data_IF_497495302265
#
_entry.id   IF_497495302265
#
_cell.length_a   1.000
_cell.length_b   1.000
_cell.length_c   1.000
_cell.angle_alpha   90.00
_cell.angle_beta   90.00
_cell.angle_gamma   90.00
#
_symmetry.space_group_name_H-M   'P 1'
#
loop_
_entity.id
_entity.type
_entity.pdbx_description
1 polymer ?
#
# COMPACT_ATOMS: atom_id res chain seq x y z
N UNK A 1 5.58 -59.22 -60.76
CA UNK A 1 7.46 -59.18 -61.35
C UNK A 1 7.91 -58.35 -60.30
N UNK A 2 9.05 -58.94 -59.79
CA UNK A 2 10.39 -58.87 -59.73
C UNK A 2 11.21 -57.72 -60.38
N UNK A 3 11.71 -56.82 -58.74
CA UNK A 3 13.26 -56.12 -58.60
C UNK A 3 12.39 -54.96 -58.69
N UNK A 4 13.35 -53.72 -58.12
CA UNK A 4 14.91 -53.76 -57.62
C UNK A 4 14.83 -52.96 -56.95
N UNK A 5 15.90 -53.10 -55.56
CA UNK A 5 16.26 -52.43 -54.24
C UNK A 5 17.51 -51.77 -55.29
N UNK A 6 17.71 -50.36 -54.37
CA UNK A 6 18.41 -49.47 -54.60
C UNK A 6 18.90 -48.78 -53.42
N UNK A 7 19.78 -49.60 -52.50
CA UNK A 7 20.83 -49.20 -51.05
C UNK A 7 21.21 -47.64 -51.01
N UNK A 8 20.32 -46.81 -50.63
CA UNK A 8 20.97 -45.32 -50.23
C UNK A 8 21.70 -45.73 -48.69
N UNK A 9 22.97 -46.05 -48.25
CA UNK A 9 23.14 -46.27 -46.88
C UNK A 9 24.08 -44.47 -46.49
N UNK A 10 22.67 -43.83 -45.80
CA UNK A 10 23.29 -42.79 -45.10
C UNK A 10 23.59 -43.01 -43.95
N UNK A 11 24.58 -42.67 -43.35
CA UNK A 11 25.34 -43.03 -42.04
C UNK A 11 24.36 -41.98 -40.72
N UNK A 12 23.64 -42.30 -40.06
CA UNK A 12 23.30 -41.73 -39.03
C UNK A 12 24.39 -41.29 -38.26
N UNK A 13 24.92 -40.48 -38.23
CA UNK A 13 25.54 -39.82 -36.95
C UNK A 13 24.77 -39.32 -35.86
N UNK A 14 24.90 -39.85 -34.56
CA UNK A 14 24.37 -39.37 -33.65
C UNK A 14 24.64 -37.70 -33.43
N UNK A 15 23.62 -36.53 -33.72
CA UNK A 15 23.97 -35.39 -33.40
C UNK A 15 24.02 -34.94 -31.64
N UNK A 16 24.86 -35.41 -31.29
CA UNK A 16 25.16 -34.60 -30.04
C UNK A 16 24.72 -33.24 -30.08
N UNK A 17 23.80 -32.71 -29.71
CA UNK A 17 23.49 -31.02 -29.57
C UNK A 17 24.03 -30.81 -28.35
N UNK A 18 25.05 -30.80 -28.07
CA UNK A 18 26.07 -30.06 -26.67
C UNK A 18 24.89 -28.88 -26.81
N UNK A 19 24.31 -28.31 -25.84
CA UNK A 19 22.90 -27.24 -25.44
C UNK A 19 24.46 -26.48 -24.97
N UNK A 20 25.18 -25.72 -25.23
CA UNK A 20 25.99 -24.57 -25.04
C UNK A 20 25.31 -23.78 -24.01
N UNK A 21 25.15 -24.14 -23.05
CA UNK A 21 24.34 -23.11 -21.85
C UNK A 21 24.84 -21.87 -21.93
N UNK A 22 24.84 -20.40 -22.74
CA UNK A 22 25.88 -19.57 -22.51
C UNK A 22 25.11 -18.65 -20.96
N UNK A 23 25.67 -19.12 -20.09
CA UNK A 23 25.33 -18.25 -19.19
C UNK A 23 26.60 -17.13 -19.01
N UNK A 24 26.25 -15.67 -19.10
CA UNK A 24 26.88 -14.38 -19.33
C UNK A 24 27.50 -14.26 -17.87
N UNK A 25 28.46 -15.15 -17.50
CA UNK A 25 29.28 -14.39 -16.61
C UNK A 25 29.80 -13.61 -16.94
N UNK A 26 29.58 -12.44 -16.59
CA UNK A 26 30.77 -11.23 -16.81
C UNK A 26 32.14 -11.24 -16.68
N UNK A 27 32.52 -11.35 -17.41
CA UNK A 27 34.25 -11.84 -17.26
C UNK A 27 34.60 -10.54 -16.83
N UNK A 28 35.22 -10.64 -15.67
CA UNK A 28 36.14 -9.72 -15.04
C UNK A 28 37.85 -9.76 -15.60
N UNK A 29 37.62 -8.86 -16.48
CA UNK A 29 39.50 -8.57 -16.79
C UNK A 29 39.50 -7.54 -15.93
N UNK A 30 40.68 -8.49 -15.18
CA UNK A 30 41.45 -8.31 -14.30
C UNK A 30 42.78 -7.96 -14.49
N UNK A 31 42.58 -6.33 -14.84
CA UNK A 31 44.08 -5.56 -14.83
C UNK A 31 44.74 -5.58 -13.93
N UNK A 32 46.21 -6.46 -13.67
CA UNK A 32 46.71 -6.31 -11.82
C UNK A 32 47.57 -4.79 -12.07
N UNK A 33 46.73 -4.18 -11.83
CA UNK A 33 47.54 -2.33 -11.35
C UNK A 33 47.34 -2.91 -10.24
N UNK A 34 48.82 -2.97 -9.44
CA UNK A 34 48.72 -2.54 -8.07
C UNK A 34 49.04 -1.02 -7.07
N UNK A 35 48.26 -0.48 -6.98
CA UNK A 35 47.32 0.38 -5.58
C UNK A 35 46.71 1.84 -6.43
N UNK A 36 46.20 1.09 -7.54
CA UNK A 36 44.95 2.15 -8.19
C UNK A 36 43.74 1.56 -7.73
N UNK A 37 43.16 2.61 -6.85
CA UNK A 37 41.80 2.37 -6.33
C UNK A 37 40.44 1.54 -6.95
N UNK A 38 39.85 0.88 -6.47
CA UNK A 38 38.43 0.35 -7.18
C UNK A 38 37.38 1.55 -7.45
N UNK A 39 37.81 2.56 -6.78
CA UNK A 39 36.56 3.93 -7.05
C UNK A 39 35.81 4.45 -8.46
N UNK A 40 37.13 4.48 -8.93
CA UNK A 40 36.36 4.64 -10.79
C UNK A 40 35.76 3.64 -11.36
N UNK A 41 36.02 2.54 -11.19
CA UNK A 41 35.56 1.12 -11.47
C UNK A 41 34.65 1.30 -11.30
N UNK A 42 33.76 0.85 -9.74
CA UNK A 42 33.01 1.09 -9.05
C UNK A 42 32.12 2.64 -9.10
N UNK A 43 32.02 3.06 -9.71
CA UNK A 43 31.43 4.44 -10.30
C UNK A 43 31.56 3.97 -11.52
N UNK A 44 31.98 3.29 -12.64
CA UNK A 44 31.61 3.10 -13.49
C UNK A 44 30.40 2.03 -13.38
N UNK A 45 30.70 0.87 -12.71
CA UNK A 45 29.66 -0.08 -12.65
C UNK A 45 28.41 0.65 -12.34
N UNK A 46 28.55 1.58 -11.46
CA UNK A 46 27.16 2.29 -10.75
C UNK A 46 26.16 2.73 -11.97
N UNK A 47 27.07 3.21 -12.99
CA UNK A 47 26.59 4.15 -14.12
C UNK A 47 25.70 2.85 -14.99
N UNK A 48 26.10 2.06 -14.78
CA UNK A 48 25.42 1.00 -15.87
C UNK A 48 24.49 -0.16 -15.03
N UNK A 49 24.85 -0.09 -13.99
CA UNK A 49 24.10 -1.28 -13.09
C UNK A 49 22.16 -0.89 -13.29
N UNK A 50 21.48 -2.21 -13.44
CA UNK A 50 20.75 -2.10 -13.63
C UNK A 50 20.24 -1.69 -15.04
N UNK A 51 20.70 -1.63 -16.22
CA UNK A 51 20.72 -0.78 -17.17
C UNK A 51 20.31 1.00 -16.83
N UNK A 52 21.62 1.66 -16.18
CA UNK A 52 21.56 2.64 -15.87
C UNK A 52 20.01 3.36 -15.53
N UNK A 53 19.66 2.83 -14.64
CA UNK A 53 18.06 3.49 -14.01
C UNK A 53 18.44 3.74 -12.29
N UNK A 54 19.94 3.53 -12.24
CA UNK A 54 19.95 3.68 -10.68
C UNK A 54 20.11 5.33 -10.35
N UNK A 55 20.07 6.33 -9.96
CA UNK A 55 20.09 8.05 -10.17
C UNK A 55 21.51 8.16 -9.23
N UNK A 56 22.80 7.99 -10.50
CA UNK A 56 23.92 8.16 -10.26
C UNK A 56 24.12 9.08 -9.53
N UNK A 57 23.88 10.40 -9.41
CA UNK A 57 24.25 11.41 -8.88
C UNK A 57 23.92 11.60 -7.48
N UNK A 58 22.96 10.87 -6.69
CA UNK A 58 22.22 11.00 -5.50
C UNK A 58 23.40 9.60 -4.90
N UNK A 59 23.68 8.46 -5.60
CA UNK A 59 24.60 7.81 -5.17
C UNK A 59 25.94 7.22 -4.78
N UNK A 60 26.15 8.07 -5.78
CA UNK A 60 28.06 8.05 -6.25
C UNK A 60 28.78 8.34 -4.83
N UNK A 61 28.03 9.22 -3.98
CA UNK A 61 29.05 9.61 -2.51
C UNK A 61 29.00 7.86 -1.78
N UNK A 62 28.13 7.23 -2.32
CA UNK A 62 28.41 5.73 -1.50
C UNK A 62 29.42 4.54 -1.67
N UNK A 63 29.68 5.39 -3.24
CA UNK A 63 30.72 4.31 -3.78
C UNK A 63 32.12 4.31 -3.07
N UNK A 64 32.58 2.86 -2.98
CA UNK A 64 33.83 2.56 -1.93
C UNK A 64 34.82 1.69 -2.58
N UNK A 65 36.17 2.63 -2.00
CA UNK A 65 37.14 2.57 -3.05
C UNK A 65 38.11 1.06 -2.23
N UNK A 66 37.60 0.18 -1.35
CA UNK A 66 38.14 -0.87 -1.04
C UNK A 66 38.03 -2.14 -1.34
N UNK A 67 36.98 -2.18 -1.95
CA UNK A 67 36.97 -3.14 -3.06
C UNK A 67 36.18 -3.32 -3.94
N UNK A 68 35.68 -4.32 -4.87
CA UNK A 68 35.02 -4.78 -6.07
C UNK A 68 33.96 -4.48 -5.92
N UNK A 69 32.69 -3.76 -6.45
CA UNK A 69 31.61 -3.71 -6.35
C UNK A 69 30.86 -5.23 -6.78
N UNK A 70 30.08 -5.72 -5.94
CA UNK A 70 29.64 -7.01 -6.12
C UNK A 70 28.02 -6.79 -7.45
N UNK A 71 28.03 -7.02 -8.28
CA UNK A 71 26.25 -6.49 -8.94
C UNK A 71 26.02 -7.68 -9.09
N UNK A 72 24.02 -8.05 -8.63
CA UNK A 72 23.26 -8.68 -8.67
C UNK A 72 21.81 -8.11 -9.38
N UNK A 73 21.80 -8.56 -10.96
CA UNK A 73 20.98 -8.18 -11.95
C UNK A 73 20.05 -9.29 -12.53
N UNK A 74 18.37 -9.10 -12.66
CA UNK A 74 18.04 -9.68 -13.51
C UNK A 74 16.83 -9.38 -13.55
N UNK A 75 15.58 -9.89 -14.21
CA UNK A 75 14.18 -9.22 -14.96
C UNK A 75 13.85 -9.00 -16.11
N UNK A 76 12.55 -9.10 -16.38
CA UNK A 76 12.26 -9.21 -17.90
C UNK A 76 12.54 -7.90 -18.65
N UNK A 77 13.17 -6.43 -18.06
CA UNK A 77 12.97 -5.16 -18.75
C UNK A 77 15.24 -5.66 -19.24
N UNK A 78 15.68 -6.18 -18.36
CA UNK A 78 17.23 -6.62 -18.44
C UNK A 78 17.47 -7.51 -19.59
N UNK A 79 16.62 -8.74 -19.26
CA UNK A 79 16.31 -9.59 -20.45
C UNK A 79 15.23 -9.91 -20.97
N UNK A 80 14.52 -9.15 -22.19
CA UNK A 80 13.43 -9.63 -22.58
C UNK A 80 13.20 -10.52 -23.10
N UNK A 81 12.34 -11.63 -22.83
CA UNK A 81 12.13 -12.82 -23.45
C UNK A 81 12.35 -13.79 -22.56
N UNK A 82 12.94 -13.80 -21.35
CA UNK A 82 12.92 -14.47 -20.47
C UNK A 82 12.01 -14.53 -18.98
N UNK A 83 11.59 -15.65 -19.03
CA UNK A 83 10.31 -15.60 -17.71
C UNK A 83 10.89 -15.22 -16.39
N UNK A 84 10.51 -14.31 -16.14
CA UNK A 84 10.54 -13.62 -14.57
C UNK A 84 9.57 -12.91 -13.97
N UNK A 85 8.86 -13.06 -13.18
CA UNK A 85 7.99 -12.03 -12.57
C UNK A 85 8.24 -10.68 -12.13
N UNK A 86 9.61 -10.42 -11.77
CA UNK A 86 10.53 -9.14 -11.49
C UNK A 86 10.59 -8.73 -13.18
N UNK A 87 10.03 -7.00 -13.50
CA UNK A 87 10.54 -6.50 -14.17
C UNK A 87 12.22 -6.09 -14.00
N UNK A 88 12.17 -5.82 -12.86
CA UNK A 88 14.29 -5.66 -12.67
C UNK A 88 13.96 -5.72 -11.29
N UNK A 89 14.91 -6.51 -10.69
CA UNK A 89 16.00 -7.06 -9.38
C UNK A 89 16.96 -6.76 -9.59
N UNK A 90 17.79 -6.03 -9.26
CA UNK A 90 19.23 -5.37 -9.11
C UNK A 90 19.70 -5.11 -7.79
N UNK A 91 21.05 -5.10 -6.87
CA UNK A 91 21.69 -5.40 -6.47
C UNK A 91 22.82 -5.01 -6.60
N UNK A 92 23.38 -3.94 -5.94
CA UNK A 92 25.22 -2.89 -6.05
C UNK A 92 25.22 -3.28 -5.15
N UNK A 93 26.32 -3.96 -4.23
CA UNK A 93 26.98 -3.52 -2.60
C UNK A 93 27.99 -3.71 -3.10
N UNK A 94 29.08 -2.27 -2.55
CA UNK A 94 30.20 -2.49 -2.69
C UNK A 94 31.10 -2.82 -0.48
N UNK A 95 30.09 -3.43 -0.07
CA UNK A 95 30.62 -4.41 1.30
C UNK A 95 30.30 -3.71 2.36
N UNK A 96 30.96 -4.14 3.40
CA UNK A 96 30.40 -3.00 4.95
C UNK A 96 29.20 -2.28 4.69
N UNK A 97 27.92 -2.81 4.96
CA UNK A 97 27.22 -2.09 5.12
C UNK A 97 26.46 -1.19 3.69
N UNK A 98 27.95 -1.04 2.88
CA UNK A 98 26.99 -0.03 1.83
C UNK A 98 26.29 -1.06 0.46
N UNK A 99 25.34 -0.68 -0.21
CA UNK A 99 24.52 -0.70 -1.51
C UNK A 99 23.64 -0.14 -1.64
N UNK A 100 23.41 -0.79 -2.86
CA UNK A 100 21.21 -0.18 -3.07
C UNK A 100 21.03 -1.95 -3.71
N UNK A 101 19.77 -1.86 -3.13
CA UNK A 101 19.04 -2.87 -3.60
C UNK A 101 17.42 -2.48 -4.13
N UNK A 102 17.28 -2.57 -5.00
CA UNK A 102 15.87 -2.14 -6.05
C UNK A 102 15.22 -3.57 -6.43
N UNK A 103 13.96 -3.27 -6.54
CA UNK A 103 12.86 -4.67 -6.73
C UNK A 103 11.89 -3.73 -7.43
N UNK A 104 11.36 -4.18 -8.78
CA UNK A 104 10.07 -3.64 -9.78
C UNK A 104 9.63 -4.78 -9.84
N UNK A 105 8.37 -4.93 -9.97
CA UNK A 105 7.06 -5.59 -10.51
C UNK A 105 6.12 -5.24 -10.87
N UNK A 106 5.11 -6.25 -11.75
CA UNK A 106 3.89 -5.70 -11.92
C UNK A 106 3.25 -6.27 -11.05
N UNK A 107 2.07 -5.48 -9.77
CA UNK A 107 1.23 -6.01 -9.03
C UNK A 107 0.02 -6.60 -9.72
N UNK A 108 -0.11 -8.33 -9.05
CA UNK A 108 -1.12 -8.64 -9.76
C UNK A 108 -1.96 -9.60 -8.19
N UNK A 109 -1.24 -9.47 -7.15
CA UNK A 109 -1.75 -9.28 -6.05
C UNK A 109 -2.23 -8.43 -4.70
N UNK A 110 -2.39 -8.16 -3.79
CA UNK A 110 -2.42 -7.65 -3.09
C UNK A 110 -1.00 -6.93 -2.94
N UNK A 111 -0.99 -5.61 -2.72
CA UNK A 111 0.32 -5.06 -2.31
C UNK A 111 0.69 -5.73 -0.56
N UNK A 112 2.07 -5.81 -0.45
CA UNK A 112 2.11 -6.45 0.93
C UNK A 112 2.43 -5.82 1.88
N UNK A 113 1.99 -4.56 1.97
CA UNK A 113 2.04 -3.60 2.96
C UNK A 113 0.75 -3.36 3.21
N UNK A 114 0.33 -2.69 4.67
CA UNK A 114 -0.56 -2.42 5.52
C UNK A 114 -0.67 -1.17 4.39
N UNK A 115 -2.25 -1.40 4.05
CA UNK A 115 -3.25 -0.14 3.21
C UNK A 115 -4.47 0.57 3.91
N UNK A 116 -4.45 0.07 5.07
CA UNK A 116 -5.72 0.48 5.90
C UNK A 116 -5.53 1.51 6.89
N UNK A 117 -7.10 2.31 6.43
CA UNK A 117 -7.05 3.65 6.87
C UNK A 117 -6.36 3.82 8.72
N UNK A 118 -6.47 3.13 9.46
CA UNK A 118 -5.82 3.62 10.17
C UNK A 118 -4.05 3.18 9.92
N UNK A 119 -3.52 2.31 9.23
CA UNK A 119 -1.84 2.67 8.64
C UNK A 119 -1.85 3.41 7.79
N UNK A 120 -2.60 4.20 6.85
CA UNK A 120 -2.59 5.62 6.75
C UNK A 120 -2.28 6.78 7.29
N UNK A 121 -3.16 6.91 8.08
CA UNK A 121 -2.91 7.94 9.33
C UNK A 121 -2.51 7.53 10.55
N UNK A 122 -1.81 6.93 10.94
CA UNK A 122 -1.04 6.28 12.09
C UNK A 122 0.03 5.51 11.39
N UNK A 123 0.62 5.25 10.79
CA UNK A 123 1.66 4.23 10.15
C UNK A 123 2.58 3.61 11.01
N UNK A 124 2.22 2.15 11.30
CA UNK A 124 1.86 1.16 12.69
C UNK A 124 3.41 1.63 13.30
N UNK A 125 3.37 2.52 13.94
CA UNK A 125 4.54 2.71 15.00
C UNK A 125 5.72 2.39 15.42
N UNK A 126 6.14 2.24 14.09
CA UNK A 126 7.30 2.08 13.62
C UNK A 126 8.34 2.74 14.14
N UNK A 127 9.33 3.27 14.81
CA UNK A 127 9.94 4.57 15.23
C UNK A 127 11.14 3.80 13.79
N UNK A 128 11.26 4.91 12.96
CA UNK A 128 12.03 5.20 11.78
C UNK A 128 11.29 5.18 10.47
N UNK A 129 9.92 5.15 10.42
CA UNK A 129 8.92 5.34 8.99
C UNK A 129 9.35 6.74 8.59
N UNK A 130 8.99 6.84 7.54
CA UNK A 130 9.44 8.64 6.86
C UNK A 130 8.35 7.97 5.60
N UNK A 131 7.32 9.33 5.36
CA UNK A 131 7.01 9.45 3.54
C UNK A 131 7.37 10.79 3.30
N UNK A 132 7.37 10.28 1.87
CA UNK A 132 7.45 11.21 0.88
C UNK A 132 6.34 11.89 0.12
N UNK A 133 6.18 12.74 0.79
CA UNK A 133 4.97 13.75 -0.04
C UNK A 133 5.10 14.06 -1.64
N UNK A 134 3.63 13.36 -2.19
CA UNK A 134 3.30 13.34 -3.94
C UNK A 134 4.06 11.58 -4.41
N UNK A 135 3.99 10.94 -3.16
CA UNK A 135 4.57 9.34 -3.99
C UNK A 135 3.19 8.53 -3.03
N UNK A 136 3.15 7.76 -3.63
CA UNK A 136 2.34 6.47 -2.79
C UNK A 136 3.01 5.42 -2.21
N UNK A 137 3.27 5.55 -1.16
CA UNK A 137 3.87 4.40 0.08
C UNK A 137 4.65 5.00 1.06
N UNK A 138 5.62 4.12 1.44
CA UNK A 138 6.40 4.97 2.90
C UNK A 138 8.03 4.46 2.74
N UNK A 139 8.34 4.82 3.98
CA UNK A 139 9.75 3.95 3.84
C UNK A 139 9.73 2.98 5.47
N UNK A 140 10.37 1.76 5.87
CA UNK A 140 10.64 1.38 6.82
C UNK A 140 11.49 0.07 6.68
N UNK A 141 11.97 -0.68 7.53
CA UNK A 141 13.33 -1.41 7.33
C UNK A 141 13.28 -2.07 6.33
N UNK A 142 12.12 -2.21 5.32
CA UNK A 142 12.98 -3.05 3.69
C UNK A 142 13.58 -2.04 2.83
N UNK A 143 13.40 -0.46 3.61
CA UNK A 143 13.71 0.48 2.45
C UNK A 143 12.24 1.30 2.41
N UNK A 144 12.39 2.07 1.19
CA UNK A 144 11.32 2.77 0.37
C UNK A 144 10.65 1.19 -0.29
N UNK A 145 9.55 1.81 -0.32
CA UNK A 145 8.64 1.58 -1.02
C UNK A 145 7.52 1.89 -1.77
N UNK A 146 7.11 2.41 -3.22
CA UNK A 146 5.72 2.81 -3.79
C UNK A 146 4.71 1.90 -4.98
N UNK A 147 4.11 2.70 -5.01
CA UNK A 147 2.90 2.24 -6.28
C UNK A 147 2.62 2.89 -7.08
N UNK A 148 2.51 2.94 -8.30
CA UNK A 148 2.82 4.31 -9.42
C UNK A 148 1.92 3.17 -10.53
N UNK A 149 1.01 4.02 -11.10
CA UNK A 149 0.49 4.08 -12.38
C UNK A 149 0.77 3.98 -13.78
N UNK A 150 0.44 2.24 -14.37
CA UNK A 150 0.80 2.27 -15.60
C UNK A 150 -0.45 1.53 -15.96
N UNK A 151 -1.37 2.69 -16.64
CA UNK A 151 -2.63 2.73 -17.28
C UNK A 151 -2.45 2.44 -18.58
N UNK A 152 -2.01 2.62 -19.25
CA UNK A 152 -1.15 1.69 -20.63
C UNK A 152 -0.76 -0.07 -20.52
N UNK A 153 -0.72 -0.43 -19.97
CA UNK A 153 -0.45 -1.45 -18.90
C UNK A 153 1.11 -1.86 -18.53
N UNK A 154 1.41 -2.76 -18.23
CA UNK A 154 2.60 -3.55 -18.10
C UNK A 154 2.86 -4.57 -19.11
N UNK A 155 3.73 -4.35 -19.78
CA UNK A 155 4.00 -5.62 -20.78
C UNK A 155 5.06 -6.52 -20.26
N UNK A 156 5.17 -7.65 -21.31
CA UNK A 156 5.67 -8.93 -20.75
C UNK A 156 5.29 -9.80 -20.15
N UNK A 157 3.79 -9.73 -19.68
CA UNK A 157 2.87 -10.50 -19.23
C UNK A 157 1.62 -11.56 -19.99
N UNK A 158 1.26 -12.54 -19.52
CA UNK A 158 -0.03 -12.82 -19.70
C UNK A 158 -0.93 -12.10 -20.02
N UNK A 159 -1.03 -11.22 -18.29
CA UNK A 159 -2.10 -10.72 -18.26
C UNK A 159 -2.11 -9.03 -18.39
N UNK A 160 -2.67 -8.44 -18.57
CA UNK A 160 -1.88 -6.38 -18.05
C UNK A 160 -2.28 -6.28 -17.21
N UNK A 161 -1.37 -5.65 -16.44
CA UNK A 161 -1.90 -5.06 -15.03
C UNK A 161 -1.34 -3.20 -15.00
N UNK A 162 -2.11 -2.84 -14.63
CA UNK A 162 -2.07 -1.12 -14.47
C UNK A 162 -1.02 -0.43 -13.01
N UNK A 163 -0.61 -1.59 -12.39
CA UNK A 163 -0.01 -1.48 -11.18
C UNK A 163 1.47 -1.81 -11.09
N UNK A 164 2.19 -0.91 -10.64
CA UNK A 164 4.00 -0.86 -10.55
C UNK A 164 4.09 -1.03 -9.30
N UNK A 165 4.88 -2.23 -8.81
CA UNK A 165 5.38 -1.62 -7.36
C UNK A 165 6.54 -1.77 -7.31
N UNK A 166 7.54 -0.95 -6.63
CA UNK A 166 8.78 -0.45 -6.50
C UNK A 166 9.39 -0.63 -5.13
N UNK A 167 10.24 -1.45 -4.57
CA UNK A 167 10.90 -1.41 -3.76
C UNK A 167 12.39 -0.30 -3.93
N UNK A 168 12.72 0.18 -3.05
CA UNK A 168 14.90 0.82 -2.77
C UNK A 168 15.20 0.71 -1.49
N UNK A 169 15.92 -0.46 -1.19
CA UNK A 169 16.69 0.22 0.26
C UNK A 169 18.08 0.52 -0.48
N UNK A 170 18.37 1.45 0.73
CA UNK A 170 19.74 2.02 0.29
C UNK A 170 20.69 1.93 1.70
N UNK A 171 21.91 1.50 1.51
CA UNK A 171 22.31 1.24 2.98
C UNK A 171 24.01 2.54 2.85
N UNK A 172 24.22 2.64 3.82
CA UNK A 172 25.12 4.18 3.99
C UNK A 172 26.45 3.05 4.68
N UNK A 173 26.63 1.59 5.16
CA UNK A 173 27.47 1.35 6.34
C UNK A 173 26.82 1.55 7.64
N UNK A 174 25.97 2.14 7.66
CA UNK A 174 25.55 2.44 9.11
C UNK A 174 24.46 1.11 9.53
N UNK A 175 23.84 1.05 8.74
CA UNK A 175 23.12 -0.17 8.78
C UNK A 175 24.17 -1.66 9.13
N UNK A 176 23.38 -2.25 10.16
CA UNK A 176 24.17 -3.19 11.16
C UNK A 176 24.78 -4.23 10.00
N UNK A 177 25.80 -4.58 9.57
CA UNK A 177 26.44 -5.32 9.01
C UNK A 177 25.65 -7.20 9.79
N UNK A 178 25.07 -7.23 8.86
CA UNK A 178 24.54 -9.03 8.52
C UNK A 178 25.19 -9.43 7.58
N UNK A 179 26.57 -10.21 7.52
CA UNK A 179 26.48 -11.47 6.21
C UNK A 179 25.22 -12.16 6.58
N UNK A 180 24.65 -12.25 5.96
CA UNK A 180 23.91 -13.43 5.72
C UNK A 180 24.15 -15.17 5.80
N UNK A 181 24.37 -15.46 6.60
CA UNK A 181 24.96 -17.04 7.02
C UNK A 181 23.53 -17.22 7.27
N UNK A 182 23.21 -18.49 6.26
CA UNK A 182 21.96 -19.06 6.72
C UNK A 182 21.82 -19.57 8.04
N UNK A 183 20.83 -18.91 9.11
CA UNK A 183 20.44 -19.88 10.53
C UNK A 183 19.08 -19.22 10.08
N UNK A 184 18.42 -20.85 10.72
CA UNK A 184 16.61 -21.05 10.91
C UNK A 184 16.02 -20.14 11.60
N UNK A 185 15.07 -20.32 11.46
CA UNK A 185 13.68 -19.22 12.09
C UNK A 185 13.56 -19.45 13.54
N UNK A 186 13.24 -18.71 14.03
CA UNK A 186 13.21 -18.15 15.58
C UNK A 186 14.26 -16.96 16.16
N UNK A 187 13.96 -15.60 15.92
CA UNK A 187 13.92 -15.12 16.84
C UNK A 187 14.03 -13.22 16.68
N UNK A 188 12.97 -13.18 16.11
CA UNK A 188 13.21 -11.70 15.23
C UNK A 188 13.02 -9.97 16.56
N UNK A 189 14.27 -10.51 16.92
CA UNK A 189 14.52 -9.53 18.37
C UNK A 189 15.79 -8.80 18.42
N UNK A 190 16.02 -8.87 17.75
CA UNK A 190 17.89 -8.02 17.51
C UNK A 190 18.13 -7.63 16.61
N UNK A 191 17.26 -6.90 15.42
CA UNK A 191 17.67 -6.54 13.77
C UNK A 191 17.90 -4.99 14.81
N UNK A 192 19.35 -4.42 14.02
CA UNK A 192 20.42 -2.94 14.66
C UNK A 192 19.17 -1.98 14.90
N UNK A 193 19.46 -1.50 16.08
CA UNK A 193 18.87 -0.67 16.36
C UNK A 193 19.19 1.32 16.32
N UNK A 194 18.91 0.96 14.93
CA UNK A 194 19.45 2.25 14.31
C UNK A 194 18.08 3.03 13.29
N UNK A 195 17.17 3.77 13.72
CA UNK A 195 16.54 4.61 13.11
C UNK A 195 16.96 4.99 11.82
N UNK A 196 16.61 4.54 9.91
CA UNK A 196 17.13 5.49 9.36
C UNK A 196 17.57 6.20 9.25
N UNK A 197 18.51 7.29 8.89
CA UNK A 197 18.29 8.68 8.94
C UNK A 197 17.77 9.33 7.91
N UNK A 198 17.08 10.87 8.33
CA UNK A 198 16.43 11.58 6.74
C UNK A 198 16.91 11.24 5.24
N UNK A 199 18.33 11.58 5.20
CA UNK A 199 18.91 11.38 4.38
C UNK A 199 19.32 9.99 3.34
N UNK A 200 19.05 9.22 4.15
CA UNK A 200 18.84 7.55 3.46
C UNK A 200 17.65 7.16 3.23
N UNK A 201 16.73 7.47 4.16
CA UNK A 201 15.23 7.37 3.57
C UNK A 201 14.92 8.84 2.05
N UNK A 202 15.40 9.76 1.80
CA UNK A 202 14.96 10.65 1.32
C UNK A 202 15.97 9.79 -0.15
N UNK A 203 17.03 9.26 0.06
CA UNK A 203 17.85 8.60 -0.94
C UNK A 203 17.04 7.04 -1.15
N UNK A 204 16.52 6.68 -0.60
CA UNK A 204 15.77 5.37 -0.80
C UNK A 204 14.79 5.61 -2.03
N UNK A 205 14.02 7.03 -1.17
CA UNK A 205 12.79 7.59 -1.77
C UNK A 205 13.09 7.50 -3.53
N UNK A 206 13.80 8.84 -3.34
CA UNK A 206 14.22 9.11 -5.32
C UNK A 206 14.98 7.99 -6.09
N UNK A 207 15.87 7.08 -5.08
CA UNK A 207 15.94 5.61 -6.10
C UNK A 207 14.79 5.56 -6.36
N UNK A 208 13.51 4.71 -5.88
CA UNK A 208 12.18 4.25 -6.07
C UNK A 208 11.65 5.08 -7.33
N UNK A 209 11.15 6.15 -6.99
CA UNK A 209 11.06 7.35 -7.90
C UNK A 209 11.29 7.24 -9.44
N UNK A 210 13.00 7.13 -9.48
CA UNK A 210 13.77 7.03 -10.37
C UNK A 210 13.65 6.14 -11.49
N UNK A 211 13.69 4.98 -10.57
CA UNK A 211 13.52 3.35 -11.22
C UNK A 211 12.10 3.23 -11.98
N UNK A 212 11.15 3.72 -10.90
CA UNK A 212 9.46 4.03 -11.74
C UNK A 212 9.48 4.64 -12.86
N UNK A 213 10.00 5.39 -12.55
CA UNK A 213 9.67 6.59 -13.72
C UNK A 213 10.79 6.03 -15.19
N UNK A 214 11.58 5.53 -15.01
CA UNK A 214 12.44 5.02 -16.32
C UNK A 214 11.55 3.83 -16.50
N UNK A 215 11.50 3.29 -15.63
CA UNK A 215 10.23 1.58 -16.04
C UNK A 215 9.16 2.22 -16.34
N UNK A 216 8.39 2.98 -16.34
CA UNK A 216 7.04 3.27 -16.73
C UNK A 216 7.06 4.39 -18.21
N UNK A 217 8.04 4.71 -18.35
CA UNK A 217 8.45 5.57 -19.57
C UNK A 217 8.68 4.55 -20.52
N UNK A 218 9.66 3.02 -19.91
CA UNK A 218 10.11 2.28 -21.21
C UNK A 218 8.78 1.13 -21.40
N UNK A 219 8.17 1.06 -20.51
CA UNK A 219 6.66 0.74 -20.48
C UNK A 219 5.32 1.09 -21.47
N UNK A 220 5.73 2.52 -21.68
CA UNK A 220 4.89 3.78 -22.39
C UNK A 220 3.45 3.56 -21.51
N UNK A 221 3.95 3.76 -20.51
CA UNK A 221 2.81 3.43 -19.53
C UNK A 221 1.14 5.08 -19.23
N UNK A 222 1.82 5.85 -20.35
CA UNK A 222 0.57 7.33 -20.81
C UNK A 222 0.93 8.17 -19.21
N UNK A 223 0.89 7.24 -18.05
CA UNK A 223 1.41 8.16 -16.56
C UNK A 223 2.38 9.29 -17.00
N UNK A 224 2.41 10.78 -16.69
CA UNK A 224 2.91 11.38 -16.31
C UNK A 224 4.61 10.36 -15.63
N UNK A 225 5.58 11.69 -15.35
CA UNK A 225 6.72 11.04 -14.50
C UNK A 225 6.18 11.67 -12.92
N UNK A 226 6.14 10.75 -12.11
CA UNK A 226 6.23 10.88 -10.35
C UNK A 226 7.75 12.40 -10.74
N UNK A 227 6.64 12.70 -9.27
CA UNK A 227 7.70 14.20 -9.20
C UNK A 227 8.75 13.68 -8.18
N UNK A 228 10.51 13.95 -8.29
CA UNK A 228 11.20 13.54 -7.48
C UNK A 228 11.00 14.01 -6.09
N UNK A 229 10.83 13.60 -4.73
CA UNK A 229 11.25 13.72 -3.60
C UNK A 229 12.04 15.01 -3.23
N UNK A 230 11.39 16.37 -2.63
CA UNK A 230 12.71 16.88 -2.33
C UNK A 230 12.85 16.66 -0.70
N UNK A 231 11.72 16.22 0.20
CA UNK A 231 12.35 16.48 1.46
C UNK A 231 11.38 14.57 1.51
N UNK A 232 11.63 14.61 3.39
CA UNK A 232 10.74 13.29 3.83
C UNK A 232 9.87 13.56 4.96
N UNK A 233 8.57 13.52 5.34
CA UNK A 233 8.58 13.87 6.64
C UNK A 233 8.68 12.39 7.46
N UNK A 234 8.88 12.63 8.65
CA UNK A 234 8.97 11.56 9.85
C UNK A 234 7.63 11.44 10.39
N UNK A 235 7.48 10.07 10.41
CA UNK A 235 5.85 9.73 10.96
C UNK A 235 5.81 9.40 12.01
N UNK A 236 6.89 9.64 12.80
CA UNK A 236 6.68 9.24 14.23
C UNK A 236 6.57 10.52 14.97
N UNK A 237 5.05 10.27 15.99
CA UNK A 237 4.16 11.00 16.42
C UNK A 237 5.18 11.94 17.61
N UNK A 238 6.20 11.61 18.39
CA UNK A 238 7.23 12.67 18.93
C UNK A 238 7.28 13.89 18.40
N UNK A 239 7.34 14.28 16.76
CA UNK A 239 7.11 15.50 16.10
C UNK A 239 6.22 16.13 16.04
N UNK A 240 5.04 15.87 16.45
CA UNK A 240 3.83 16.50 16.52
C UNK A 240 2.61 16.34 16.05
N UNK A 241 2.58 14.90 15.45
CA UNK A 241 1.16 14.35 14.68
C UNK A 241 0.93 15.74 13.15
N UNK A 242 2.32 15.04 12.13
CA UNK A 242 2.20 16.03 11.25
C UNK A 242 0.91 16.10 10.10
N UNK A 243 0.08 15.13 10.61
CA UNK A 243 -0.55 15.02 9.88
C UNK A 243 -1.66 15.48 10.04
N UNK A 244 -1.83 16.14 11.21
CA UNK A 244 -2.66 17.60 12.09
C UNK A 244 -3.86 19.10 10.91
N UNK A 245 -4.32 18.89 10.90
CA UNK A 245 -5.40 20.31 10.24
C UNK A 245 -4.78 20.43 8.84
N UNK A 246 -4.76 19.34 7.88
CA UNK A 246 -4.44 19.46 6.59
C UNK A 246 -5.94 20.05 5.90
N UNK A 247 -5.45 20.37 4.83
CA UNK A 247 -6.83 20.90 4.01
C UNK A 247 -7.67 20.28 3.60
N UNK A 248 -7.39 19.03 2.89
CA UNK A 248 -7.92 18.03 2.45
C UNK A 248 -8.48 17.12 3.75
N UNK A 249 -8.73 17.31 4.94
CA UNK A 249 -9.41 16.85 5.81
C UNK A 249 -10.07 17.97 6.40
N UNK A 250 -10.08 19.30 6.32
CA UNK A 250 -11.45 20.82 6.43
C UNK A 250 -12.78 20.34 6.57
N UNK A 251 -12.78 19.44 5.61
CA UNK A 251 -14.11 19.20 5.17
C UNK A 251 -15.16 18.15 6.73
N UNK A 252 -14.63 17.81 7.71
CA UNK A 252 -14.90 17.58 9.10
C UNK A 252 -14.72 18.38 9.89
N UNK A 253 -15.88 18.82 9.63
CA UNK A 253 -16.57 20.30 10.90
C UNK A 253 -17.78 20.44 11.93
N UNK A 254 -17.35 19.83 12.71
CA UNK A 254 -18.36 19.99 13.48
C UNK A 254 -20.01 21.02 13.31
N UNK A 255 -19.25 22.01 12.50
CA UNK A 255 -20.48 23.02 13.01
C UNK A 255 -21.33 22.93 11.63
N UNK A 256 -20.91 22.02 10.56
CA UNK A 256 -21.30 22.22 9.51
C UNK A 256 -21.78 21.00 9.07
N UNK A 257 -21.44 20.00 9.85
CA UNK A 257 -21.91 18.55 9.25
C UNK A 257 -22.92 17.90 10.19
N UNK A 258 -23.96 17.32 9.71
CA UNK A 258 -25.43 17.23 10.45
C UNK A 258 -24.94 15.74 11.04
N UNK A 259 -25.51 15.30 12.27
CA UNK A 259 -25.30 13.84 12.48
C UNK A 259 -23.89 13.44 13.50
N UNK A 260 -23.55 14.93 13.51
CA UNK A 260 -22.19 14.35 14.19
C UNK A 260 -22.25 15.76 15.53
N UNK A 261 -21.04 15.46 16.53
CA UNK A 261 -21.41 16.19 17.54
C UNK A 261 -20.73 17.58 17.05
N UNK A 262 -21.52 18.59 17.82
CA UNK A 262 -21.09 19.89 17.63
C UNK A 262 -19.75 20.50 18.31
N UNK A 263 -19.04 21.43 17.91
CA UNK A 263 -18.04 21.89 18.50
C UNK A 263 -17.06 21.98 17.91
N UNK A 264 -15.35 21.87 18.52
CA UNK A 264 -14.49 21.84 18.11
C UNK A 264 -13.88 20.45 17.59
N UNK A 265 -13.47 20.03 16.15
CA UNK A 265 -12.96 18.93 15.88
C UNK A 265 -11.26 19.46 15.29
N UNK A 266 -10.71 18.04 15.79
CA UNK A 266 -9.09 17.71 15.34
C UNK A 266 -9.15 16.98 14.12
N UNK A 267 -8.38 17.43 13.21
CA UNK A 267 -8.03 16.89 11.99
C UNK A 267 -7.09 15.93 11.70
N UNK A 268 -6.55 14.83 11.51
CA UNK A 268 -5.66 13.95 10.56
C UNK A 268 -5.82 13.48 9.42
N UNK A 269 -4.92 13.56 8.53
CA UNK A 269 -4.74 13.40 7.49
C UNK A 269 -3.62 12.67 7.14
N UNK A 270 -3.58 11.32 6.23
CA UNK A 270 -2.40 11.05 5.53
C UNK A 270 -1.05 12.07 4.70
N UNK A 271 0.17 11.17 5.14
CA UNK A 271 1.23 12.18 4.52
C UNK A 271 1.26 12.14 3.17
N UNK A 272 1.00 11.44 2.54
CA UNK A 272 1.71 10.86 1.48
C UNK A 272 1.41 11.51 0.43
N UNK A 273 0.04 12.52 0.02
CA UNK A 273 -0.43 13.63 -0.90
C UNK A 273 -0.17 12.78 -1.75
N UNK A 274 -0.80 11.24 -2.34
CA UNK A 274 -1.20 10.81 -2.77
C UNK A 274 -2.36 10.89 -3.93
N UNK A 275 -2.03 10.73 -5.17
CA UNK A 275 -2.92 10.80 -6.27
C UNK A 275 -4.04 9.31 -6.33
N UNK A 276 -3.15 8.35 -5.80
CA UNK A 276 -4.29 6.94 -5.35
C UNK A 276 -4.67 6.27 -4.61
N UNK A 277 -4.48 7.03 -2.95
CA UNK A 277 -4.78 7.43 -1.89
C UNK A 277 -5.22 8.51 -1.36
N UNK A 278 -6.42 8.24 -0.07
CA UNK A 278 -5.68 9.48 0.61
C UNK A 278 -6.54 9.16 2.61
N UNK A 279 -6.32 9.07 2.97
CA UNK A 279 -7.17 8.65 4.94
C UNK A 279 -7.07 10.25 5.02
N UNK A 280 -8.22 10.43 6.01
CA UNK A 280 -8.73 11.56 6.79
C UNK A 280 -9.44 10.97 8.04
N UNK A 281 -9.11 11.28 9.02
CA UNK A 281 -9.63 11.06 10.46
C UNK A 281 -9.77 12.55 11.05
N UNK A 282 -10.95 12.61 11.84
CA UNK A 282 -11.48 13.76 12.74
C UNK A 282 -11.83 13.17 13.92
N UNK A 283 -11.37 14.04 15.08
CA UNK A 283 -11.89 13.39 16.52
C UNK A 283 -12.15 14.79 16.95
N UNK A 284 -13.82 14.69 17.58
CA UNK A 284 -14.33 15.88 18.58
C UNK A 284 -13.31 16.08 19.84
N UNK A 285 -12.91 17.69 19.79
CA UNK A 285 -11.39 18.04 21.10
C UNK A 285 -12.45 17.96 22.00
N UNK A 286 -12.41 17.26 23.18
CA UNK A 286 -12.87 17.16 24.21
C UNK A 286 -12.57 18.27 25.26
N UNK A 287 -11.05 18.95 24.96
CA UNK A 287 -10.04 20.06 25.53
C UNK A 287 -11.29 21.23 25.24
N UNK A 288 -10.99 21.13 24.00
CA UNK A 288 -11.60 22.58 23.52
C UNK A 288 -12.98 23.06 23.32
N UNK A 289 -13.18 21.85 23.47
CA UNK A 289 -14.93 22.43 24.01
C UNK A 289 -15.47 21.89 25.37
N UNK A 290 -14.45 21.73 26.11
CA UNK A 290 -14.72 21.73 27.85
C UNK A 290 -15.37 22.93 28.45
N UNK A 291 -16.39 22.97 29.01
CA UNK A 291 -17.17 23.73 29.48
C UNK A 291 -18.51 24.25 28.76
N UNK A 292 -18.44 23.56 27.44
CA UNK A 292 -19.44 24.12 26.70
C UNK A 292 -20.38 23.00 26.76
N UNK A 293 -21.79 23.61 26.78
CA UNK A 293 -22.54 22.40 26.63
C UNK A 293 -23.34 22.76 25.86
N UNK A 294 -24.02 21.70 24.78
CA UNK A 294 -24.39 20.54 25.87
C UNK A 294 -22.75 19.84 25.33
N UNK A 295 -22.73 18.17 26.25
CA UNK A 295 -21.40 17.22 26.02
C UNK A 295 -22.30 16.22 24.67
N UNK A 296 -21.53 15.53 24.18
CA UNK A 296 -21.98 14.47 23.27
C UNK A 296 -22.81 13.69 23.99
N UNK A 297 -24.01 13.04 23.25
CA UNK A 297 -24.76 12.44 23.66
C UNK A 297 -24.35 11.17 23.23
N UNK A 298 -24.89 10.10 24.53
CA UNK A 298 -24.88 8.94 23.96
C UNK A 298 -25.46 7.86 22.57
N UNK A 299 -24.56 7.57 21.71
CA UNK A 299 -24.53 7.36 20.34
C UNK A 299 -24.20 8.96 19.27
N UNK A 300 -23.47 9.57 19.91
CA UNK A 300 -23.75 10.67 19.30
C UNK A 300 -22.13 10.74 18.81
N UNK A 301 -21.94 10.72 16.96
CA UNK A 301 -20.78 10.35 16.49
C UNK A 301 -19.55 11.98 16.98
N UNK A 302 -18.50 11.14 17.59
CA UNK A 302 -17.56 11.82 17.88
C UNK A 302 -16.13 11.73 17.64
N UNK A 303 -15.90 10.75 16.60
CA UNK A 303 -14.88 10.35 15.86
C UNK A 303 -15.56 10.44 14.15
N UNK A 304 -14.75 10.49 13.36
CA UNK A 304 -14.78 10.25 12.04
C UNK A 304 -13.60 9.24 11.22
N UNK A 305 -14.04 8.62 10.35
CA UNK A 305 -12.46 8.00 9.41
C UNK A 305 -13.42 8.25 7.80
N UNK A 306 -12.49 8.55 7.20
CA UNK A 306 -12.82 8.85 5.91
C UNK A 306 -11.28 7.80 5.03
N UNK A 307 -11.15 7.17 4.11
CA UNK A 307 -10.41 6.71 3.04
C UNK A 307 -10.77 6.23 1.67
N UNK A 308 -10.12 6.58 0.96
CA UNK A 308 -10.15 5.88 -0.59
C UNK A 308 -8.79 5.55 -1.44
N UNK A 309 -9.01 4.41 -2.25
CA UNK A 309 -7.62 3.60 -2.49
C UNK A 309 -8.20 3.43 -3.85
N UNK A 310 -7.13 3.51 -5.01
CA UNK A 310 -7.20 3.17 -6.50
C UNK A 310 -6.28 2.57 -6.86
N UNK A 311 -7.12 1.86 -7.78
CA UNK A 311 -6.65 0.41 -8.57
C UNK A 311 -6.51 -0.71 -7.48
N UNK A 312 -5.19 -1.26 -7.72
CA UNK A 312 -4.46 -2.26 -6.45
C UNK A 312 -5.09 -2.04 -5.24
N UNK A 313 -4.35 -0.82 -4.76
CA UNK A 313 -4.55 -0.29 -3.35
C UNK A 313 -5.89 -0.40 -2.47
N UNK A 314 -6.84 -0.13 -3.66
CA UNK A 314 -8.29 -0.46 -3.09
C UNK A 314 -8.61 -2.03 -3.38
N UNK A 315 -8.18 -3.20 -4.00
CA UNK A 315 -8.35 -4.36 -3.78
C UNK A 315 -7.78 -4.53 -2.25
N UNK A 316 -6.35 -4.19 -2.14
CA UNK A 316 -5.74 -4.57 -1.36
C UNK A 316 -6.82 -4.29 0.20
N UNK A 317 -6.60 -2.96 0.38
CA UNK A 317 -7.67 -2.50 1.40
C UNK A 317 -8.67 -3.01 1.79
N UNK A 318 -9.68 -3.41 0.67
CA UNK A 318 -10.85 -4.22 0.36
C UNK A 318 -10.61 -5.85 1.16
N UNK A 319 -9.72 -6.35 0.36
CA UNK A 319 -9.22 -7.92 1.03
C UNK A 319 -8.28 -7.94 2.43
N UNK A 320 -8.00 -6.64 3.08
CA UNK A 320 -7.92 -6.98 4.43
C UNK A 320 -8.91 -6.46 5.09
N UNK A 321 -10.00 -5.64 5.10
CA UNK A 321 -11.23 -5.66 5.76
C UNK A 321 -11.87 -6.79 5.39
N UNK A 322 -11.91 -7.63 4.11
CA UNK A 322 -12.77 -8.92 4.08
C UNK A 322 -11.88 -9.92 5.34
N UNK A 323 -10.66 -10.00 5.28
CA UNK A 323 -10.28 -11.30 6.54
C UNK A 323 -10.50 -10.66 7.82
N UNK A 324 -10.82 -9.45 8.01
CA UNK A 324 -11.47 -8.86 9.45
C UNK A 324 -13.33 -9.55 9.45
N UNK A 325 -13.39 -9.53 8.33
CA UNK A 325 -15.48 -9.33 8.55
C UNK A 325 -15.40 -7.87 7.75
N UNK A 326 -15.25 -7.02 7.68
CA UNK A 326 -15.18 -5.47 7.60
C UNK A 326 -16.04 -5.11 6.68
N UNK A 327 -16.01 -5.54 5.84
CA UNK A 327 -16.86 -5.78 4.24
C UNK A 327 -18.55 -6.21 3.86
N UNK A 328 -19.11 -4.69 3.32
CA UNK A 328 -20.52 -5.47 3.21
C UNK A 328 -20.69 -7.17 2.79
N UNK A 329 -21.79 -7.32 3.09
CA UNK A 329 -21.98 -8.93 3.05
C UNK A 329 -21.05 -10.08 3.14
N UNK A 330 -20.20 -9.92 4.50
CA UNK A 330 -19.34 -10.67 4.87
C UNK A 330 -20.21 -11.98 5.23
N UNK A 331 -19.67 -13.15 5.38
CA UNK A 331 -20.50 -14.30 5.83
C UNK A 331 -21.88 -14.31 5.45
N UNK A 332 -22.49 -13.44 4.59
CA UNK A 332 -23.55 -14.02 3.83
C UNK A 332 -23.29 -14.87 3.11
N UNK A 333 -24.11 -16.53 3.12
CA UNK A 333 -24.46 -17.63 2.38
C UNK A 333 -25.29 -16.94 0.79
N UNK A 334 -24.43 -17.33 0.09
CA UNK A 334 -25.05 -16.59 -1.21
C UNK A 334 -26.53 -17.61 -1.47
N UNK A 335 -27.81 -16.82 -1.05
CA UNK A 335 -28.52 -18.11 -1.41
C UNK A 335 -30.11 -17.19 -1.07
N UNK A 336 -29.23 -15.77 0.27
CA UNK A 336 -30.77 -15.34 0.56
C UNK A 336 -30.93 -13.82 -0.69
N UNK A 337 -31.55 -14.04 -1.95
CA UNK A 337 -32.22 -13.25 -2.59
C UNK A 337 -32.71 -12.12 -2.00
N UNK A 338 -33.00 -11.13 -2.22
CA UNK A 338 -34.51 -9.97 -1.36
C UNK A 338 -35.77 -10.90 -2.38
N UNK A 339 -36.11 -11.63 -1.28
CA UNK A 339 -37.49 -12.44 -2.16
C UNK A 339 -38.60 -10.92 -1.57
N UNK A 340 -39.46 -10.86 -2.84
CA UNK A 340 -40.67 -9.99 -3.12
C UNK A 340 -41.51 -10.01 -2.02
N UNK A 341 -42.38 -9.17 -1.70
CA UNK A 341 -43.87 -9.49 -1.36
C UNK A 341 -44.73 -10.34 -1.84
N UNK A 342 -45.00 -10.86 -0.81
CA UNK A 342 -46.57 -11.62 -1.27
C UNK A 342 -46.05 -13.16 -0.57
N UNK A 343 -46.52 -13.89 0.20
CA UNK A 343 -48.16 -13.84 0.37
C UNK A 343 -48.70 -14.53 2.22
N UNK A 344 -49.42 -14.16 2.52
CA UNK A 344 -50.17 -14.52 3.82
C UNK A 344 -50.59 -15.92 3.37
N UNK A 345 -49.94 -17.22 4.73
CA UNK A 345 -50.83 -18.24 4.69
C UNK A 345 -50.22 -18.93 5.89
N UNK A 346 -50.61 -19.08 7.03
CA UNK A 346 -50.57 -20.02 8.14
C UNK A 346 -49.81 -21.10 8.45
N UNK A 347 -48.66 -20.92 9.18
CA UNK A 347 -48.21 -21.95 10.23
C UNK A 347 -47.24 -22.20 11.36
N UNK A 348 -48.07 -22.29 11.93
CA UNK A 348 -47.97 -21.86 13.35
C UNK A 348 -46.92 -23.46 13.67
N UNK A 349 -45.72 -23.66 13.39
CA UNK A 349 -44.89 -24.50 14.16
C UNK A 349 -43.66 -23.69 14.32
N UNK A 350 -42.61 -23.98 15.28
CA UNK A 350 -40.71 -23.40 15.34
C UNK A 350 -40.93 -21.58 15.93
N UNK A 351 -41.19 -22.16 16.84
CA UNK A 351 -41.26 -20.37 17.31
C UNK A 351 -39.34 -20.49 18.47
N UNK A 352 -38.70 -21.36 18.04
CA UNK A 352 -37.39 -21.39 18.48
C UNK A 352 -35.95 -21.44 17.50
N UNK A 353 -36.03 -20.56 16.20
CA UNK A 353 -35.27 -20.29 15.19
C UNK A 353 -35.63 -18.38 15.04
N UNK A 354 -34.52 -17.84 15.61
CA UNK A 354 -34.60 -16.38 15.07
C UNK A 354 -34.39 -15.12 16.46
N UNK A 355 -33.65 -15.44 17.35
CA UNK A 355 -33.06 -14.41 17.83
C UNK A 355 -32.07 -13.62 17.39
N UNK A 356 -32.56 -12.65 16.46
CA UNK A 356 -31.69 -11.58 15.76
C UNK A 356 -30.81 -11.32 17.42
N UNK A 357 -29.81 -11.89 17.00
CA UNK A 357 -28.46 -11.47 18.19
C UNK A 357 -28.71 -10.14 18.73
N UNK A 358 -29.15 -9.51 19.31
CA UNK A 358 -29.25 -8.19 19.54
C UNK A 358 -27.66 -7.38 19.55
N UNK A 359 -27.61 -6.53 18.42
CA UNK A 359 -26.17 -6.02 18.15
C UNK A 359 -25.89 -5.34 19.61
N UNK A 360 -24.79 -5.95 20.63
CA UNK A 360 -24.65 -5.85 21.78
C UNK A 360 -23.32 -5.02 21.49
N UNK A 361 -22.81 -3.98 22.30
CA UNK A 361 -21.50 -3.43 22.15
C UNK A 361 -21.22 -4.00 23.58
N UNK A 362 -19.83 -4.37 23.67
CA UNK A 362 -19.42 -4.39 25.02
C UNK A 362 -18.17 -3.28 25.24
N UNK A 363 -18.10 -2.96 26.48
CA UNK A 363 -17.02 -2.16 27.06
C UNK A 363 -15.35 -2.73 26.37
N UNK A 364 -15.32 -4.27 26.55
CA UNK A 364 -14.39 -4.21 25.41
C UNK A 364 -14.33 -4.42 24.10
N UNK A 365 -14.91 -3.81 23.32
CA UNK A 365 -15.13 -3.31 21.77
C UNK A 365 -14.29 -2.26 22.24
N UNK A 366 -13.16 -2.22 21.53
CA UNK A 366 -12.19 -1.11 21.04
C UNK A 366 -12.46 -0.16 20.41
N UNK A 367 -12.76 0.14 19.59
CA UNK A 367 -13.45 1.27 18.87
C UNK A 367 -14.71 0.91 17.78
N UNK A 368 -15.98 0.84 18.97
CA UNK A 368 -17.17 0.28 18.17
C UNK A 368 -17.57 1.56 16.84
N UNK A 369 -17.71 1.03 15.34
CA UNK A 369 -18.03 1.73 14.68
C UNK A 369 -19.25 1.23 13.17
N UNK A 370 -19.82 2.04 12.78
CA UNK A 370 -20.64 2.05 11.68
C UNK A 370 -19.46 2.57 10.60
N UNK A 371 -19.48 1.66 9.60
CA UNK A 371 -18.82 1.79 8.12
C UNK A 371 -19.51 1.71 6.87
N UNK A 372 -19.19 2.71 6.02
CA UNK A 372 -20.17 2.62 4.89
C UNK A 372 -19.10 2.48 3.69
N UNK A 373 -19.34 1.62 2.74
CA UNK A 373 -18.33 1.27 1.59
C UNK A 373 -19.10 1.82 0.49
N UNK A 374 -18.18 2.37 -0.50
CA UNK A 374 -18.42 2.60 -1.60
C UNK A 374 -17.55 2.66 -2.90
N UNK A 375 -17.84 2.47 -3.89
CA UNK A 375 -16.89 2.10 -5.50
C UNK A 375 -17.72 3.58 -6.18
N UNK A 376 -16.10 4.37 -6.85
CA UNK A 376 -16.59 4.62 -8.10
C UNK A 376 -15.33 4.35 -8.69
N UNK A 377 -15.48 5.40 -10.17
CA UNK A 377 -14.35 5.79 -10.71
C UNK A 377 -13.42 6.59 -10.65
N UNK A 378 -11.92 6.77 -9.96
CA UNK A 378 -11.18 8.34 -9.54
C UNK A 378 -10.21 8.10 -10.79
N UNK A 379 -9.53 9.22 -11.39
CA UNK A 379 -8.75 8.96 -12.47
C UNK A 379 -8.65 8.18 -14.00
N UNK A 380 -9.82 7.32 -14.13
CA UNK A 380 -10.13 6.35 -14.78
C UNK A 380 -9.43 4.64 -14.32
N UNK A 381 -9.85 5.25 -12.82
CA UNK A 381 -9.41 3.59 -12.14
C UNK A 381 -10.59 3.28 -11.50
N UNK A 382 -11.05 2.30 -10.91
CA UNK A 382 -12.01 1.37 -9.80
C UNK A 382 -11.26 2.22 -8.67
N UNK A 383 -12.21 2.69 -7.71
CA UNK A 383 -11.49 3.67 -6.60
C UNK A 383 -12.58 2.52 -5.73
N UNK A 384 -12.29 2.80 -4.65
CA UNK A 384 -13.27 2.26 -3.04
C UNK A 384 -12.82 3.40 -1.89
N UNK A 385 -13.97 3.38 -1.62
CA UNK A 385 -14.33 4.65 -0.75
C UNK A 385 -14.56 3.90 0.80
N UNK A 386 -14.05 4.08 1.74
CA UNK A 386 -14.70 3.69 3.24
C UNK A 386 -15.15 4.82 3.85
N UNK A 387 -16.18 5.14 4.34
CA UNK A 387 -15.93 6.17 5.73
C UNK A 387 -16.50 5.10 7.02
N UNK A 388 -15.87 5.72 7.98
CA UNK A 388 -16.35 5.04 9.06
C UNK A 388 -16.87 6.24 10.31
N UNK A 389 -18.32 5.93 11.12
CA UNK A 389 -18.34 7.05 12.32
C UNK A 389 -18.37 6.22 13.46
N UNK A 390 -17.84 6.93 14.47
CA UNK A 390 -17.60 6.05 15.93
C UNK A 390 -18.33 6.93 16.82
N UNK A 391 -19.63 6.28 17.39
CA UNK A 391 -20.09 7.05 18.61
C UNK A 391 -19.54 7.11 19.42
N UNK A 392 -20.20 8.24 20.63
CA UNK A 392 -19.51 7.96 22.19
C UNK A 392 -20.17 7.40 22.50
N UNK A 393 -19.86 6.38 23.46
CA UNK A 393 -20.15 5.14 23.89
C UNK A 393 -19.66 5.23 25.24
N UNK A 394 -20.59 4.94 26.15
CA UNK A 394 -20.15 4.95 27.61
C UNK A 394 -20.31 4.25 28.20
N UNK A 395 -19.62 3.22 28.55
CA UNK A 395 -19.90 1.83 29.26
C UNK A 395 -18.54 2.05 30.54
N UNK A 396 -19.32 1.63 31.72
CA UNK A 396 -18.36 0.60 32.63
C UNK A 396 -17.75 -0.97 32.10
N UNK A 397 -16.62 -0.98 32.74
CA UNK A 397 -15.84 -2.26 32.79
C UNK A 397 -16.89 -3.61 33.12
N UNK A 398 -16.68 -4.21 32.01
CA UNK A 398 -17.71 -5.64 31.53
C UNK A 398 -19.05 -5.22 31.42
N UNK A 399 -19.42 -3.72 31.17
CA UNK A 399 -20.69 -3.76 30.96
C UNK A 399 -20.98 -4.13 29.63
N UNK A 400 -22.15 -4.23 29.13
CA UNK A 400 -22.30 -4.34 27.47
C UNK A 400 -23.63 -3.80 27.48
N UNK A 401 -23.84 -2.79 25.81
CA UNK A 401 -25.00 -2.53 25.77
C UNK A 401 -25.85 -2.51 24.70
N UNK A 402 -26.94 -2.82 24.13
CA UNK A 402 -27.81 -2.72 23.25
C UNK A 402 -27.89 -1.54 22.63
N UNK A 403 -27.57 -1.36 21.01
CA UNK A 403 -28.18 -0.27 19.84
C UNK A 403 -29.51 -0.51 19.84
N UNK A 404 -29.96 0.88 19.78
CA UNK A 404 -31.36 0.63 19.42
C UNK A 404 -31.86 1.11 17.96
N UNK A 405 -32.49 0.32 17.57
CA UNK A 405 -33.24 0.17 15.91
C UNK A 405 -33.32 1.82 15.17
N UNK A 406 -33.38 2.61 16.53
CA UNK A 406 -33.81 3.82 15.97
C UNK A 406 -32.08 5.08 16.26
N UNK A 407 -31.21 4.06 17.13
CA UNK A 407 -29.88 4.87 16.86
C UNK A 407 -29.38 4.53 15.73
N UNK A 408 -29.16 3.27 15.58
CA UNK A 408 -28.26 2.40 14.06
C UNK A 408 -29.09 3.08 13.26
N UNK A 409 -30.37 3.23 12.62
CA UNK A 409 -30.96 4.27 11.98
C UNK A 409 -30.28 5.42 11.36
N UNK A 410 -29.63 6.34 12.81
CA UNK A 410 -29.60 7.40 13.09
C UNK A 410 -27.66 7.56 12.49
N UNK A 411 -27.08 6.31 12.85
CA UNK A 411 -25.73 6.00 12.74
C UNK A 411 -25.65 6.06 10.82
N UNK A 412 -26.39 5.08 10.39
CA UNK A 412 -26.44 5.33 9.06
C UNK A 412 -26.56 5.94 8.71
N UNK A 413 -27.79 7.04 8.47
CA UNK A 413 -27.64 7.98 8.20
C UNK A 413 -26.69 9.16 8.51
N UNK A 414 -25.75 9.19 9.46
CA UNK A 414 -24.84 9.91 9.41
C UNK A 414 -23.64 9.51 8.96
N UNK A 415 -23.36 8.10 8.26
CA UNK A 415 -22.08 7.66 7.81
C UNK A 415 -22.89 8.03 6.07
N UNK A 416 -24.03 7.85 6.15
CA UNK A 416 -23.95 8.87 4.77
C UNK A 416 -23.74 9.87 4.20
N UNK A 417 -24.15 10.59 5.39
CA UNK A 417 -24.01 12.15 4.75
C UNK A 417 -22.03 12.37 5.00
N UNK A 418 -21.85 11.56 5.51
CA UNK A 418 -20.39 12.09 5.99
C UNK A 418 -19.78 11.76 4.34
N UNK A 419 -19.85 10.36 4.01
CA UNK A 419 -19.73 10.33 2.73
C UNK A 419 -20.20 10.66 1.79
N UNK A 420 -21.10 11.27 1.92
CA UNK A 420 -21.80 12.48 0.23
C UNK A 420 -20.82 13.81 0.81
N UNK A 421 -20.32 14.19 1.71
CA UNK A 421 -19.63 15.29 2.39
C UNK A 421 -18.63 15.47 1.55
N UNK A 422 -17.75 14.10 2.24
CA UNK A 422 -16.02 13.66 1.70
C UNK A 422 -16.21 13.65 0.53
N UNK A 423 -17.19 12.90 -0.65
CA UNK A 423 -17.09 13.13 -2.38
C UNK A 423 -17.05 14.25 -2.61
N UNK A 424 -17.90 15.52 -1.74
CA UNK A 424 -18.33 16.39 -2.69
C UNK A 424 -16.94 17.54 -2.57
N UNK A 425 -15.96 17.62 -1.10
CA UNK A 425 -15.54 18.26 -0.60
C UNK A 425 -14.18 18.95 -1.65
N UNK A 426 -14.25 20.15 -2.02
CA UNK A 426 -13.77 21.21 -2.76
C UNK A 426 -12.13 20.88 -2.87
N UNK A 427 -11.88 20.91 -1.87
CA UNK A 427 -10.25 20.62 -0.93
C UNK A 427 -9.62 19.02 -1.17
N UNK A 428 -11.07 18.37 -0.86
CA UNK A 428 -10.78 16.86 -0.55
C UNK A 428 -10.47 16.12 -2.36
N UNK A 429 -9.56 14.94 -1.10
CA UNK A 429 -9.18 13.80 -2.47
C UNK A 429 -9.99 13.38 -3.62
N UNK A 430 -11.57 13.02 -3.10
CA UNK A 430 -12.07 12.75 -4.17
C UNK A 430 -12.63 13.55 -5.36
N UNK A 431 -12.41 14.90 -5.15
CA UNK A 431 -12.93 15.68 -6.30
C UNK A 431 -11.69 16.58 -6.75
N UNK A 432 -10.40 16.14 -5.83
CA UNK A 432 -8.96 16.31 -6.86
C UNK A 432 -8.49 14.93 -7.74
N UNK A 433 -9.52 14.19 -7.27
CA UNK A 433 -8.70 12.66 -8.13
C UNK A 433 -9.61 12.84 -8.92
N UNK A 434 -10.94 13.47 -9.37
CA UNK A 434 -11.72 13.23 -10.57
C UNK A 434 -12.63 12.27 -10.51
N UNK A 435 -13.26 11.95 -9.05
CA UNK A 435 -14.09 10.52 -8.64
C UNK A 435 -15.15 10.97 -9.50
N UNK A 436 -16.24 10.10 -10.24
CA UNK A 436 -17.42 10.05 -10.79
C UNK A 436 -17.86 8.52 -10.24
N UNK A 437 -19.01 8.49 -10.90
CA UNK A 437 -20.25 7.40 -10.96
C UNK A 437 -20.03 6.58 -9.78
N UNK A 438 -20.22 7.15 -8.66
CA UNK A 438 -20.48 6.70 -7.50
C UNK A 438 -21.39 5.69 -6.82
N UNK A 439 -20.96 4.04 -6.24
CA UNK A 439 -21.98 3.69 -6.07
C UNK A 439 -21.85 3.20 -4.60
N UNK A 440 -22.90 2.78 -3.77
CA UNK A 440 -22.58 2.42 -2.50
C UNK A 440 -23.25 1.17 -2.34
N UNK A 441 -21.92 0.39 -2.00
CA UNK A 441 -21.85 -0.73 -1.71
C UNK A 441 -22.41 -1.33 -0.73
N UNK A 442 -22.63 -0.65 0.76
CA UNK A 442 -23.31 -1.27 1.59
C UNK A 442 -22.48 -0.82 3.48
N UNK A 443 -23.27 -1.07 4.23
CA UNK A 443 -22.71 -1.26 5.58
C UNK A 443 -22.13 -2.12 6.44
N UNK A 444 -21.46 -2.09 6.93
CA UNK A 444 -20.80 -2.86 8.02
C UNK A 444 -20.56 -2.55 9.47
N UNK A 445 -21.27 -3.26 10.12
CA UNK A 445 -20.87 -2.57 11.91
C UNK A 445 -20.22 -3.83 12.77
N UNK A 446 -19.40 -3.19 12.69
CA UNK A 446 -17.91 -3.00 13.80
C UNK A 446 -18.01 -2.77 14.71
N UNK A 447 -18.98 -3.87 16.00
CA UNK A 447 -19.21 -3.84 17.65
C UNK A 447 -18.40 -4.52 18.13
N UNK A 448 -17.32 -5.33 17.97
CA UNK A 448 -16.74 -6.43 18.51
C UNK A 448 -14.77 -6.22 18.49
#
# INVERSE_FOLDING_TARGET
>A
MRGLWGRARQRRKPLVVLMAVVGIAGAVLATRDSGGGHLAANQAQLRKACDGTLPYGDLERLVRDERPGKLRQHGTMLAPGQESRSLLDCSLSWGDGYGVTVHAEALVSDVPQAVEARDLLEPAGGHGTFVAPGTTGQYGKRGAWLVTDCLGGLGGRVRPTTDLYVTARVTDGTDGAEEADEADDADEAMAGNGKPDRATALLGFRTAVQVANVLTKAQRCGSGPLAMPKTVVDTDETHGAPGRALRKCEWIDGSSLPGIASGSWTTLGDLQESTALSACSGEWDAQKNAGKRPRPKEWQVTEVEAASWSGVLGRSAYDSYEREGHVPGWGAQEGESPSEAGSEADSEADADRGVRQEDRVSSYAGRPQLALWAQSVCGGRTTYHRVAVLPEIRLEDGETTVISGKDRARLSTTARTVLDRYLDAEDGWPVSADCRDTKVLGEVEQWH
#
